data_IF_444974912070
#
_entry.id   IF_444974912070
#
_cell.length_a   1.000
_cell.length_b   1.000
_cell.length_c   1.000
_cell.angle_alpha   90.00
_cell.angle_beta   90.00
_cell.angle_gamma   90.00
#
_symmetry.space_group_name_H-M   'P 1'
#
loop_
_entity.id
_entity.type
_entity.pdbx_description
1 polymer ?
#
# COMPACT_ATOMS: atom_id res chain seq x y z
N UNK A 1 -1.96 -3.13 36.61
CA UNK A 1 -2.06 -3.21 35.32
C UNK A 1 -2.67 -3.24 34.22
N UNK A 2 -2.84 -1.98 33.87
CA UNK A 2 -3.45 -1.92 32.80
C UNK A 2 -2.70 -2.41 31.81
N UNK A 3 -3.66 -3.80 31.39
CA UNK A 3 -3.27 -4.09 29.99
C UNK A 3 -3.87 -3.37 28.53
N UNK A 4 -2.96 -2.49 27.96
CA UNK A 4 -2.89 -2.34 26.93
C UNK A 4 -3.32 -3.80 25.85
N UNK A 5 -4.79 -3.42 25.65
CA UNK A 5 -4.95 -4.48 24.31
C UNK A 5 -4.44 -3.70 23.15
N UNK A 6 -2.96 -4.50 22.63
CA UNK A 6 -2.76 -3.61 21.07
C UNK A 6 -4.01 -3.94 20.09
N UNK A 7 -4.47 -2.85 20.04
CA UNK A 7 -5.35 -3.13 18.99
C UNK A 7 -4.38 -3.03 17.21
N UNK A 8 -4.56 -4.53 16.81
CA UNK A 8 -4.09 -4.61 15.62
C UNK A 8 -5.34 -4.52 14.31
N UNK A 9 -5.63 -3.14 14.09
CA UNK A 9 -5.82 -3.21 13.07
C UNK A 9 -5.44 -3.25 12.02
N UNK A 10 -5.30 -4.63 10.99
CA UNK A 10 -4.69 -4.98 9.63
C UNK A 10 -5.96 -4.16 8.83
N UNK A 11 -5.55 -3.20 7.87
CA UNK A 11 -6.17 -3.30 6.95
C UNK A 11 -5.71 -3.33 5.69
N UNK A 12 -6.05 -4.24 5.19
CA UNK A 12 -5.69 -4.90 3.78
C UNK A 12 -6.73 -3.68 2.47
N UNK A 13 -6.03 -3.79 1.83
CA UNK A 13 -6.04 -2.51 0.42
C UNK A 13 -5.51 -3.00 -0.49
N UNK A 14 -6.45 -3.20 -1.48
CA UNK A 14 -6.46 -3.50 -3.01
C UNK A 14 -6.03 -2.63 -3.71
N UNK A 15 -5.23 -2.44 -4.57
CA UNK A 15 -4.93 -2.02 -5.82
C UNK A 15 -5.22 -2.71 -7.52
N UNK A 16 -5.44 -2.39 -8.23
CA UNK A 16 -5.82 -3.11 -9.25
C UNK A 16 -4.80 -2.89 -10.12
N UNK A 17 -4.62 -3.64 -10.78
CA UNK A 17 -2.97 -3.49 -11.71
C UNK A 17 -4.07 -3.41 -13.12
N UNK A 18 -4.00 -2.94 -14.33
CA UNK A 18 -4.24 -3.03 -15.77
C UNK A 18 -3.20 -2.07 -16.14
N UNK A 19 -2.69 -3.32 -17.53
CA UNK A 19 -2.49 -2.85 -18.42
C UNK A 19 -2.63 -1.59 -19.71
N UNK A 20 -3.91 -1.07 -19.71
CA UNK A 20 -4.44 -0.07 -19.78
C UNK A 20 -4.17 1.09 -19.31
N UNK A 21 -3.56 2.24 -19.96
CA UNK A 21 -2.93 3.25 -19.08
C UNK A 21 -4.38 4.12 -18.76
N UNK A 22 -5.16 3.94 -17.55
CA UNK A 22 -5.52 4.58 -16.61
C UNK A 22 -5.52 6.30 -15.45
N UNK A 23 -5.79 6.62 -15.31
CA UNK A 23 -5.80 8.31 -14.29
C UNK A 23 -5.47 7.63 -13.13
N UNK A 24 -4.53 8.15 -13.19
CA UNK A 24 -4.68 8.00 -10.84
C UNK A 24 -5.66 7.84 -9.98
N UNK A 25 -6.40 6.85 -9.39
CA UNK A 25 -7.10 6.88 -8.81
C UNK A 25 -6.85 6.96 -6.84
N UNK A 26 -6.73 7.93 -6.46
CA UNK A 26 -6.38 7.99 -4.89
C UNK A 26 -7.41 7.23 -4.14
N UNK A 27 -7.08 5.90 -3.27
CA UNK A 27 -8.00 5.47 -2.50
C UNK A 27 -7.17 6.11 -0.66
N UNK A 28 -8.45 6.65 -0.42
CA UNK A 28 -8.19 7.12 1.20
C UNK A 28 -8.40 6.38 2.30
N UNK A 29 -7.89 5.70 3.74
CA UNK A 29 -8.18 5.06 4.16
C UNK A 29 -7.89 6.11 5.78
N UNK A 30 -8.73 6.54 6.39
CA UNK A 30 -8.89 7.23 8.11
C UNK A 30 -9.24 6.26 8.59
N UNK A 31 -8.28 6.34 9.62
CA UNK A 31 -7.99 5.64 10.94
C UNK A 31 -8.19 6.60 11.82
N UNK A 32 -9.06 6.49 12.85
CA UNK A 32 -9.40 7.37 13.83
C UNK A 32 -9.55 6.61 15.30
N UNK A 33 -8.60 6.59 16.49
CA UNK A 33 -8.53 5.61 17.19
C UNK A 33 -9.54 6.39 18.80
N UNK A 34 -9.43 5.41 19.35
CA UNK A 34 -10.00 6.49 20.78
C UNK A 34 -9.29 7.52 21.62
N UNK A 35 -7.93 7.38 20.96
CA UNK A 35 -6.58 8.42 21.24
C UNK A 35 -6.36 9.13 20.14
N UNK A 36 -6.36 10.48 20.45
CA UNK A 36 -6.08 11.39 19.33
C UNK A 36 -5.12 11.29 18.17
N UNK A 37 -4.97 9.78 17.82
CA UNK A 37 -3.97 9.38 16.65
C UNK A 37 -5.03 9.60 14.95
N UNK A 38 -4.32 10.02 14.53
CA UNK A 38 -5.17 9.47 13.48
C UNK A 38 -4.34 9.57 11.89
N UNK A 39 -4.31 8.59 10.76
CA UNK A 39 -3.56 8.81 9.74
C UNK A 39 -4.62 8.52 8.53
N UNK A 40 -3.97 8.98 7.49
CA UNK A 40 -4.82 8.90 6.01
C UNK A 40 -4.01 7.99 5.28
N UNK A 41 -3.94 6.96 4.60
CA UNK A 41 -3.16 6.39 3.84
C UNK A 41 -3.42 6.40 2.32
N UNK A 42 -2.71 7.08 1.50
CA UNK A 42 -3.28 7.35 0.33
C UNK A 42 -2.20 6.59 -0.66
N UNK A 43 -2.87 4.90 -1.45
CA UNK A 43 -2.40 4.55 -2.44
C UNK A 43 -2.96 4.59 -4.29
N UNK A 44 -2.03 4.13 -4.85
CA UNK A 44 -1.74 4.43 -5.95
C UNK A 44 -3.40 3.51 -6.32
N UNK A 45 -4.58 3.45 -7.22
CA UNK A 45 -5.85 3.21 -7.07
C UNK A 45 -5.39 2.05 -8.49
N UNK A 46 -4.34 1.98 -9.19
CA UNK A 46 -3.94 1.71 -10.57
C UNK A 46 -2.15 1.97 -10.96
N UNK A 47 -2.16 0.22 -11.06
CA UNK A 47 -0.35 0.63 -11.30
C UNK A 47 -0.69 0.45 -13.14
N UNK A 48 0.44 0.28 -14.02
CA UNK A 48 0.63 0.20 -15.14
C UNK A 48 2.18 -0.67 -14.59
N UNK A 49 2.22 -2.44 -15.39
CA UNK A 49 3.84 -2.80 -15.76
C UNK A 49 4.85 -1.55 -16.11
N UNK A 50 5.79 -1.75 -15.98
CA UNK A 50 6.93 -0.66 -16.18
C UNK A 50 6.52 0.65 -15.38
N UNK A 51 5.91 0.99 -14.66
CA UNK A 51 5.05 2.44 -14.08
C UNK A 51 5.46 2.27 -12.37
N UNK A 52 5.89 3.63 -12.01
CA UNK A 52 5.88 3.35 -10.46
C UNK A 52 4.57 4.05 -10.19
N UNK A 53 4.35 4.25 -8.81
CA UNK A 53 3.46 5.07 -8.17
C UNK A 53 3.79 5.88 -6.40
N UNK A 54 3.29 6.45 -5.89
CA UNK A 54 3.37 6.68 -4.63
C UNK A 54 2.47 6.06 -3.90
N UNK A 55 2.61 5.68 -2.77
CA UNK A 55 2.40 5.18 -1.52
C UNK A 55 2.98 6.80 -0.58
N UNK A 56 1.58 7.40 0.56
CA UNK A 56 2.10 8.35 1.01
C UNK A 56 1.06 7.59 2.28
N UNK A 57 1.22 8.05 3.39
CA UNK A 57 0.95 7.93 4.71
C UNK A 57 0.65 9.65 5.35
N UNK A 58 -0.08 9.71 5.82
CA UNK A 58 -0.62 11.57 6.50
C UNK A 58 -1.09 11.66 7.62
N UNK A 59 -0.80 11.74 8.44
CA UNK A 59 -1.66 11.78 10.03
C UNK A 59 -0.21 12.25 11.14
N UNK A 60 -0.80 12.15 12.32
CA UNK A 60 -0.26 12.14 13.38
C UNK A 60 -0.80 11.23 14.63
N UNK A 61 0.40 10.50 15.10
CA UNK A 61 0.51 9.46 15.71
C UNK A 61 1.14 9.72 17.00
N UNK A 62 1.29 8.71 18.42
CA UNK A 62 2.04 9.32 19.25
C UNK A 62 3.64 8.57 18.81
N UNK A 63 4.80 9.30 19.40
CA UNK A 63 6.40 8.84 19.86
C UNK A 63 6.46 7.76 19.87
N UNK A 64 5.63 6.81 20.70
CA UNK A 64 5.77 5.61 21.21
C UNK A 64 5.03 4.79 20.14
N UNK A 65 4.11 4.86 19.05
CA UNK A 65 4.10 4.58 17.75
C UNK A 65 5.09 4.33 16.74
N UNK A 66 4.33 2.92 15.81
CA UNK A 66 5.27 3.32 14.48
C UNK A 66 3.93 2.56 13.36
N UNK A 67 4.19 3.35 12.92
CA UNK A 67 3.15 3.19 11.13
C UNK A 67 3.87 2.48 10.19
N UNK A 68 3.36 1.07 10.23
CA UNK A 68 4.21 0.19 9.12
C UNK A 68 2.77 0.10 8.18
N UNK A 69 3.89 -0.17 6.86
CA UNK A 69 2.69 0.01 5.54
C UNK A 69 3.58 -1.01 4.82
N UNK A 70 3.32 -2.23 4.52
CA UNK A 70 3.64 -3.18 3.05
C UNK A 70 3.18 -3.40 2.23
N UNK A 71 3.52 -4.32 1.42
CA UNK A 71 3.15 -4.68 0.04
C UNK A 71 3.70 -5.63 -0.07
N UNK A 72 3.39 -7.38 -0.93
CA UNK A 72 3.98 -8.53 -1.51
C UNK A 72 4.78 -8.04 -2.49
N UNK A 73 5.90 -8.83 -2.79
CA UNK A 73 7.22 -8.48 -3.49
C UNK A 73 6.74 -8.98 -4.92
N UNK A 74 5.89 -10.28 -5.09
CA UNK A 74 5.28 -9.97 -6.78
C UNK A 74 3.68 -10.10 -6.60
N UNK A 75 3.55 -9.64 -7.97
CA UNK A 75 2.05 -9.92 -8.25
C UNK A 75 1.99 -10.38 -9.34
N UNK A 76 0.98 -11.47 -9.85
CA UNK A 76 0.16 -12.20 -10.31
C UNK A 76 -0.76 -11.29 -11.36
N UNK A 77 -0.75 -11.51 -12.77
CA UNK A 77 -1.69 -10.80 -14.05
C UNK A 77 -2.39 -12.04 -14.17
N UNK A 78 -3.36 -12.62 -14.38
CA UNK A 78 -4.08 -13.05 -15.56
C UNK A 78 -3.99 -12.25 -17.05
N UNK A 79 -4.24 -13.21 -17.44
CA UNK A 79 -4.52 -12.52 -19.27
C UNK A 79 -6.69 -13.17 -19.30
N UNK A 80 -7.20 -11.78 -20.19
CA UNK A 80 -8.76 -11.99 -19.95
C UNK A 80 -8.63 -13.32 -21.34
N UNK A 81 -8.03 -13.63 -22.29
CA UNK A 81 -8.31 -14.08 -23.00
C UNK A 81 -8.40 -15.67 -22.92
N UNK A 82 -7.44 -16.41 -22.51
CA UNK A 82 -6.61 -17.47 -21.97
C UNK A 82 -6.35 -17.43 -21.01
N UNK A 83 -6.80 -16.78 -20.08
CA UNK A 83 -6.58 -16.57 -18.55
C UNK A 83 -5.16 -17.31 -18.26
N UNK A 84 -4.23 -17.55 -19.46
CA UNK A 84 -2.50 -17.43 -19.30
C UNK A 84 -1.91 -16.48 -17.69
N UNK A 85 -1.04 -17.03 -17.37
CA UNK A 85 -0.86 -15.95 -15.65
C UNK A 85 0.29 -15.74 -16.04
N UNK A 86 1.07 -14.32 -15.39
CA UNK A 86 2.60 -13.57 -15.42
C UNK A 86 2.53 -13.24 -13.69
N UNK A 87 4.00 -13.56 -13.46
CA UNK A 87 4.49 -12.76 -11.98
C UNK A 87 5.14 -12.00 -12.45
N UNK A 88 5.06 -10.68 -11.75
CA UNK A 88 6.34 -10.11 -11.90
C UNK A 88 6.15 -9.32 -10.80
N UNK A 89 7.77 -8.71 -10.82
CA UNK A 89 8.52 -8.28 -9.13
C UNK A 89 7.71 -6.68 -9.11
N UNK A 90 7.39 -6.75 -8.17
CA UNK A 90 6.65 -5.46 -7.09
C UNK A 90 8.44 -5.00 -5.92
N UNK A 91 8.11 -3.76 -6.33
CA UNK A 91 9.61 -3.24 -5.58
C UNK A 91 8.96 -2.04 -4.70
N UNK A 92 8.65 -2.23 -3.20
CA UNK A 92 8.19 -1.20 -2.10
C UNK A 92 9.14 -1.69 -1.02
N UNK A 93 9.66 -0.36 -0.46
CA UNK A 93 10.65 -0.18 0.74
C UNK A 93 9.86 -0.61 1.71
N UNK A 94 8.31 -0.28 1.76
CA UNK A 94 7.10 -0.19 3.06
C UNK A 94 7.87 1.26 3.84
N UNK A 95 6.94 1.62 4.42
CA UNK A 95 6.51 2.80 4.70
C UNK A 95 6.92 2.29 6.65
N UNK A 96 7.97 2.91 7.29
CA UNK A 96 8.35 2.43 8.71
C UNK A 96 8.42 3.61 9.75
N UNK A 97 7.45 4.26 9.85
CA UNK A 97 7.59 5.79 10.68
C UNK A 97 6.80 5.87 12.24
N UNK A 98 8.26 6.03 12.67
CA UNK A 98 7.35 6.41 14.52
C UNK A 98 6.86 7.84 14.17
N UNK A 99 6.21 7.62 15.28
CA UNK A 99 5.21 9.55 15.68
C UNK A 99 6.09 10.34 16.18
N UNK A 100 5.48 11.08 16.24
CA UNK A 100 5.94 12.57 17.02
C UNK A 100 5.47 13.49 17.68
N UNK A 101 4.08 12.47 18.76
CA UNK A 101 3.11 13.08 19.58
C UNK A 101 2.22 14.47 18.93
N UNK A 102 2.83 15.49 18.11
CA UNK A 102 2.06 16.85 17.95
C UNK A 102 2.26 17.39 16.79
N UNK A 103 2.76 16.85 15.69
CA UNK A 103 2.50 17.64 14.38
C UNK A 103 2.03 16.56 13.14
N UNK A 104 1.45 16.73 12.60
CA UNK A 104 1.18 15.88 11.65
C UNK A 104 2.35 15.71 10.61
N UNK A 105 2.53 14.39 10.20
CA UNK A 105 3.67 14.17 9.35
C UNK A 105 3.00 13.49 8.27
N UNK A 106 4.14 13.39 7.29
CA UNK A 106 3.61 12.67 5.64
C UNK A 106 4.95 12.30 5.48
N UNK A 107 5.00 11.01 5.38
CA UNK A 107 5.86 10.16 4.68
C UNK A 107 5.35 8.83 3.38
N UNK A 108 6.35 9.54 2.39
CA UNK A 108 5.37 8.93 1.23
C UNK A 108 7.29 8.01 0.53
N UNK A 109 6.54 6.84 -0.05
CA UNK A 109 7.63 5.77 -1.01
C UNK A 109 7.14 5.52 -1.71
N UNK A 110 7.77 5.09 -3.01
CA UNK A 110 7.52 4.62 -4.35
C UNK A 110 7.16 3.35 -4.51
N UNK A 111 6.37 2.92 -5.32
CA UNK A 111 6.13 1.22 -5.61
C UNK A 111 5.92 1.49 -7.42
N UNK A 112 7.12 0.40 -7.66
CA UNK A 112 7.09 0.11 -8.90
C UNK A 112 6.97 -1.52 -8.89
N UNK A 113 6.21 -1.36 -10.16
CA UNK A 113 6.12 -2.96 -10.90
C UNK A 113 6.68 -3.17 -11.93
N UNK A 114 7.40 -4.03 -12.12
CA UNK A 114 8.60 -4.39 -13.33
C UNK A 114 7.70 -4.84 -14.18
N UNK A 115 8.03 -4.35 -15.83
CA UNK A 115 7.70 -4.44 -16.98
C UNK A 115 7.07 -6.05 -17.20
N UNK A 116 6.12 -5.70 -17.87
CA UNK A 116 5.58 -7.41 -18.41
C UNK A 116 6.77 -7.29 -19.84
N UNK A 117 6.52 -8.31 -19.99
CA UNK A 117 7.88 -9.17 -21.32
C UNK A 117 7.04 -9.93 -21.89
N UNK A 118 6.87 -10.40 -22.93
CA UNK A 118 6.41 -11.25 -23.99
C UNK A 118 5.20 -11.56 -23.85
N UNK A 119 4.41 -10.23 -23.51
CA UNK A 119 2.61 -10.34 -22.83
C UNK A 119 1.74 -10.63 -24.38
N UNK A 120 1.42 -11.61 -24.64
CA UNK A 120 0.11 -11.81 -25.46
C UNK A 120 -0.67 -11.25 -25.67
N UNK A 121 -1.00 -11.26 -25.96
CA UNK A 121 -2.46 -9.92 -26.81
C UNK A 121 -3.68 -10.30 -25.85
N UNK A 122 -4.18 -9.25 -25.47
CA UNK A 122 -5.41 -9.31 -24.37
C UNK A 122 -4.93 -8.41 -23.31
N UNK A 123 -5.70 -8.32 -22.16
CA UNK A 123 -5.64 -7.62 -20.56
C UNK A 123 -5.11 -8.12 -20.16
N UNK A 124 -4.04 -7.41 -19.72
CA UNK A 124 -3.80 -8.49 -18.34
C UNK A 124 -4.17 -7.82 -16.80
N UNK A 125 -4.86 -8.24 -15.94
CA UNK A 125 -5.01 -7.48 -14.50
C UNK A 125 -4.24 -8.53 -13.58
N UNK A 126 -4.28 -7.54 -12.41
CA UNK A 126 -3.84 -8.12 -11.02
C UNK A 126 -4.21 -7.49 -10.11
N UNK A 127 -3.50 -7.71 -9.36
CA UNK A 127 -4.26 -7.19 -7.77
C UNK A 127 -2.66 -7.28 -6.09
N UNK A 128 -2.34 -5.78 -6.07
CA UNK A 128 -1.84 -5.57 -5.17
C UNK A 128 -2.87 -5.28 -3.65
N UNK A 129 -2.33 -5.79 -2.59
CA UNK A 129 -2.60 -6.18 -1.07
C UNK A 129 -1.30 -5.39 -0.37
N UNK A 130 -2.50 -4.41 0.33
CA UNK A 130 -1.28 -3.15 1.03
C UNK A 130 -1.51 -3.62 2.33
N UNK A 131 -0.29 -4.33 3.19
CA UNK A 131 -1.33 -4.29 5.15
C UNK A 131 -0.29 -3.24 5.62
N UNK A 132 -1.09 -2.52 6.19
CA UNK A 132 -1.15 -1.69 7.16
C UNK A 132 -1.13 -1.77 9.08
N UNK A 133 -0.09 -1.55 9.57
CA UNK A 133 -0.35 -1.91 10.74
C UNK A 133 0.42 -0.61 11.83
N UNK A 134 -0.20 -0.14 12.97
CA UNK A 134 0.25 0.63 14.03
C UNK A 134 0.64 -0.12 14.96
N UNK A 135 1.91 -0.36 15.10
CA UNK A 135 2.56 -1.02 16.41
C UNK A 135 3.47 0.03 17.26
N UNK A 136 3.60 -0.95 18.66
CA UNK A 136 4.29 -0.10 19.46
C UNK A 136 5.98 0.40 18.86
N UNK A 137 6.59 1.36 19.32
CA UNK A 137 8.03 1.17 18.61
C UNK A 137 8.72 0.93 19.52
N UNK A 138 9.79 0.16 18.75
CA UNK A 138 10.60 -0.69 20.05
C UNK A 138 11.74 0.26 20.66
#
# INVERSE_FOLDING_TARGET
MKKFASLFLALVMVCSLSVSAFAAHTTTVTYTGTSTESYTLTVPASLTPGASGEVKANGTWASNRTLVVTAPSTVTLTNDIDGGTKTLDVTFEGINQAGNDTVAQTVSKDITVANITNALFGTWTGTISYTVSMGNAA
#
